data_IF_837531277779
#
_entry.id   IF_837531277779
#
_cell.length_a   1.000
_cell.length_b   1.000
_cell.length_c   1.000
_cell.angle_alpha   90.00
_cell.angle_beta   90.00
_cell.angle_gamma   90.00
#
_symmetry.space_group_name_H-M   'P 1'
#
loop_
_entity.id
_entity.type
_entity.pdbx_description
1 polymer ?
#
# COMPACT_ATOMS: atom_id res chain seq x y z
N UNK A 1 4.75 6.72 -31.46
CA UNK A 1 5.13 7.68 -30.62
C UNK A 1 6.11 7.60 -29.53
N UNK A 2 6.43 8.49 -29.06
CA UNK A 2 8.08 8.55 -28.03
C UNK A 2 7.09 8.75 -26.68
N UNK A 3 6.97 7.77 -25.65
CA UNK A 3 6.29 8.06 -25.02
C UNK A 3 7.36 8.23 -23.24
N UNK A 4 7.45 8.55 -22.40
CA UNK A 4 7.92 8.63 -20.92
C UNK A 4 6.70 8.74 -20.01
N UNK A 5 7.09 7.83 -19.12
CA UNK A 5 6.91 7.34 -17.95
C UNK A 5 7.07 7.72 -16.54
N UNK A 6 7.42 8.21 -15.52
CA UNK A 6 7.55 8.94 -14.52
C UNK A 6 7.10 8.06 -13.71
N UNK A 7 8.24 6.83 -13.07
CA UNK A 7 7.92 5.99 -11.90
C UNK A 7 8.10 4.73 -12.56
N UNK A 8 8.84 3.55 -12.01
CA UNK A 8 9.13 2.08 -12.64
C UNK A 8 7.98 1.84 -10.85
N UNK A 9 7.37 1.85 -10.79
CA UNK A 9 6.78 1.41 -9.42
C UNK A 9 5.43 0.66 -10.77
N UNK A 10 4.64 -0.73 -10.36
CA UNK A 10 3.85 -1.73 -10.88
C UNK A 10 3.12 -1.43 -11.66
N UNK A 11 2.40 0.40 -11.13
CA UNK A 11 1.46 0.61 -12.19
C UNK A 11 2.41 1.07 -13.64
N UNK A 12 3.27 2.57 -13.30
CA UNK A 12 4.36 2.51 -14.79
C UNK A 12 4.55 1.50 -15.13
N UNK A 13 5.31 0.34 -14.80
CA UNK A 13 5.46 -0.49 -15.18
C UNK A 13 5.20 -1.40 -16.07
N UNK A 14 2.92 -1.55 -15.79
CA UNK A 14 2.25 -2.09 -16.19
C UNK A 14 1.95 -1.40 -17.72
N UNK A 15 1.77 0.12 -17.87
CA UNK A 15 1.90 1.03 -18.49
C UNK A 15 2.53 0.79 -19.72
N UNK A 16 4.34 0.56 -19.18
CA UNK A 16 4.79 0.37 -20.36
C UNK A 16 5.02 -0.86 -20.89
N UNK A 17 4.65 -2.24 -19.92
CA UNK A 17 4.24 -3.17 -20.91
C UNK A 17 3.20 -2.94 -21.88
N UNK A 18 1.72 -2.63 -21.81
CA UNK A 18 0.87 -2.66 -22.74
C UNK A 18 1.26 -0.75 -23.63
N UNK A 19 1.91 -0.01 -23.40
CA UNK A 19 2.41 0.54 -24.41
C UNK A 19 3.22 0.25 -25.51
N UNK A 20 4.34 -0.89 -24.78
CA UNK A 20 5.13 -0.97 -25.83
C UNK A 20 4.62 -2.22 -26.97
N UNK A 21 3.35 -2.97 -26.28
CA UNK A 21 2.96 -4.23 -27.08
C UNK A 21 2.10 -2.86 -28.05
N UNK A 22 1.72 -2.13 -27.77
CA UNK A 22 0.97 -0.91 -28.77
C UNK A 22 1.74 -0.25 -29.67
N UNK A 23 3.11 -0.85 -30.31
CA UNK A 23 4.00 -0.91 -30.96
C UNK A 23 4.99 1.08 -30.55
N UNK A 24 4.73 1.39 -29.05
CA UNK A 24 5.25 2.40 -28.84
C UNK A 24 6.84 2.53 -28.44
N UNK A 25 7.46 3.43 -28.24
CA UNK A 25 8.86 4.08 -27.67
C UNK A 25 8.30 4.28 -26.30
N UNK A 26 8.91 4.12 -25.69
CA UNK A 26 8.84 4.07 -23.82
C UNK A 26 9.68 3.89 -23.24
N UNK A 27 10.06 4.94 -22.61
CA UNK A 27 11.08 5.24 -21.64
C UNK A 27 10.64 5.37 -19.96
N UNK A 28 11.15 4.70 -19.37
CA UNK A 28 10.90 5.01 -17.91
C UNK A 28 11.92 5.38 -17.05
N UNK A 29 11.93 6.69 -16.48
CA UNK A 29 12.36 7.26 -15.34
C UNK A 29 11.96 6.78 -14.27
N UNK A 30 12.80 6.28 -13.31
CA UNK A 30 13.05 6.73 -11.75
C UNK A 30 13.88 6.92 -11.15
N UNK A 31 13.54 7.58 -10.07
CA UNK A 31 14.68 8.22 -9.45
C UNK A 31 15.40 7.17 -8.02
N UNK A 32 14.67 6.24 -7.88
CA UNK A 32 15.73 5.09 -6.85
C UNK A 32 16.58 4.45 -8.20
N UNK A 33 17.62 3.46 -7.48
CA UNK A 33 18.66 2.67 -8.36
C UNK A 33 17.66 1.46 -8.83
N UNK A 34 16.54 1.24 -7.90
CA UNK A 34 15.63 -0.21 -8.18
C UNK A 34 14.36 0.00 -8.75
N UNK A 35 13.47 -0.55 -9.38
CA UNK A 35 12.23 -0.76 -9.53
C UNK A 35 11.44 -1.58 -8.40
N UNK A 36 10.07 -0.91 -8.45
CA UNK A 36 8.75 -1.78 -7.71
C UNK A 36 8.64 -0.34 -6.48
N UNK A 37 8.92 0.65 -6.66
CA UNK A 37 8.23 1.79 -5.94
C UNK A 37 8.08 1.61 -4.65
N UNK A 38 6.88 2.00 -3.96
CA UNK A 38 6.56 1.54 -2.87
C UNK A 38 6.22 -0.16 -2.07
N UNK A 39 6.09 -0.74 -3.06
CA UNK A 39 6.27 -2.47 -2.90
C UNK A 39 7.76 -3.06 -3.37
N UNK A 40 8.92 -1.70 -3.22
CA UNK A 40 10.30 -2.78 -3.72
C UNK A 40 10.51 -3.27 -2.12
N UNK A 41 11.55 -4.17 -2.36
CA UNK A 41 12.44 -4.98 -0.99
C UNK A 41 13.85 -4.36 -1.31
N UNK A 42 14.43 -4.90 0.26
CA UNK A 42 15.53 -5.04 0.16
C UNK A 42 16.38 -6.34 0.72
N UNK A 43 17.59 -6.73 0.63
CA UNK A 43 17.99 -7.73 1.28
C UNK A 43 19.62 -7.38 1.79
N UNK A 44 19.82 -8.46 2.48
CA UNK A 44 20.96 -8.78 3.48
C UNK A 44 22.05 -9.94 2.36
N UNK A 45 23.63 -9.57 2.43
CA UNK A 45 24.00 -10.51 1.29
C UNK A 45 23.69 -12.20 1.85
N UNK A 46 23.11 -12.69 3.21
CA UNK A 46 23.07 -13.83 3.68
C UNK A 46 21.82 -14.42 3.50
N UNK A 47 20.87 -12.95 2.79
CA UNK A 47 19.46 -13.88 2.71
C UNK A 47 19.58 -13.94 1.20
N UNK A 48 18.37 -15.49 1.36
CA UNK A 48 18.08 -15.74 -0.49
C UNK A 48 16.92 -14.87 -1.21
N UNK A 49 16.02 -14.28 0.03
CA UNK A 49 15.06 -13.74 -0.75
C UNK A 49 14.77 -12.04 -0.15
N UNK A 50 14.58 -11.16 -0.62
CA UNK A 50 14.50 -9.83 -0.60
C UNK A 50 12.88 -9.88 0.81
N UNK A 51 13.16 -8.82 1.01
CA UNK A 51 12.28 -8.49 2.79
C UNK A 51 11.35 -6.90 1.86
N UNK A 52 10.21 -6.57 2.11
CA UNK A 52 9.72 -5.28 1.98
C UNK A 52 10.06 -4.32 2.43
N UNK A 53 10.08 -3.37 2.11
CA UNK A 53 10.33 -2.02 2.42
C UNK A 53 9.26 -1.86 3.18
N UNK A 54 8.15 -1.86 3.21
CA UNK A 54 7.02 -1.96 3.40
C UNK A 54 5.80 -3.03 2.98
N UNK A 55 5.58 -3.56 4.06
CA UNK A 55 4.74 -5.01 4.00
C UNK A 55 3.88 -4.84 3.00
N UNK A 56 3.62 -5.77 1.95
CA UNK A 56 2.97 -6.22 0.48
C UNK A 56 1.93 -7.66 0.65
N UNK A 57 0.82 -7.76 0.43
CA UNK A 57 0.57 -9.20 -0.19
C UNK A 57 -0.35 -8.96 -0.93
N UNK A 58 -0.52 -10.16 -2.17
CA UNK A 58 -1.61 -10.11 -2.51
C UNK A 58 -2.77 -10.87 -2.26
N UNK A 59 -3.72 -10.37 -3.06
CA UNK A 59 -5.07 -11.47 -2.53
C UNK A 59 -5.65 -12.30 -3.49
N UNK A 60 -5.84 -13.27 -3.13
CA UNK A 60 -6.55 -14.46 -4.64
C UNK A 60 -7.19 -13.40 -5.58
N UNK A 61 -8.37 -12.20 -5.06
CA UNK A 61 -9.18 -11.55 -5.97
C UNK A 61 -8.34 -10.63 -6.69
N UNK A 62 -7.14 -10.69 -6.31
CA UNK A 62 -6.21 -9.12 -6.99
C UNK A 62 -6.19 -9.59 -8.43
N UNK A 63 -7.15 -9.98 -9.59
CA UNK A 63 -7.72 -10.14 -10.94
C UNK A 63 -6.06 -9.25 -11.33
N UNK A 64 -6.20 -8.44 -12.01
CA UNK A 64 -5.42 -7.29 -12.32
C UNK A 64 -4.01 -8.43 -12.40
N UNK A 65 -3.42 -7.94 -10.97
CA UNK A 65 -1.78 -7.83 -11.08
C UNK A 65 -1.51 -9.76 -11.09
N UNK A 66 -2.86 -10.71 -10.45
CA UNK A 66 -2.40 -12.22 -11.28
C UNK A 66 -2.40 -12.08 -12.77
N UNK A 67 -3.13 -11.63 -13.69
CA UNK A 67 -3.28 -11.57 -14.83
C UNK A 67 -2.46 -10.80 -15.46
N UNK A 68 -1.38 -10.00 -14.64
CA UNK A 68 -0.62 -9.21 -15.45
C UNK A 68 0.52 -10.38 -15.29
N UNK A 69 0.88 -10.90 -14.23
CA UNK A 69 1.79 -11.83 -13.55
C UNK A 69 1.85 -13.17 -14.91
N UNK A 70 0.92 -13.56 -14.75
CA UNK A 70 0.42 -14.42 -15.89
C UNK A 70 0.59 -14.34 -17.20
N UNK A 71 0.50 -13.19 -17.82
CA UNK A 71 0.87 -12.44 -18.59
C UNK A 71 2.69 -12.60 -19.20
N UNK A 72 3.17 -12.49 -17.61
CA UNK A 72 4.60 -12.29 -17.74
C UNK A 72 5.34 -14.08 -17.61
N UNK A 73 4.03 -14.74 -17.73
CA UNK A 73 4.89 -16.19 -17.66
C UNK A 73 5.73 -16.53 -16.03
N UNK A 74 4.91 -15.96 -14.86
CA UNK A 74 5.19 -16.14 -13.13
C UNK A 74 4.45 -16.75 -12.80
N UNK A 75 3.43 -17.25 -13.07
CA UNK A 75 2.18 -17.29 -12.00
C UNK A 75 2.78 -18.96 -11.31
N UNK A 76 3.42 -19.83 -11.48
CA UNK A 76 4.13 -20.79 -11.16
C UNK A 76 5.26 -20.47 -9.73
N UNK A 77 5.67 -18.88 -9.45
CA UNK A 77 6.44 -18.57 -8.48
C UNK A 77 5.36 -17.50 -7.45
N UNK A 78 4.03 -17.72 -7.55
CA UNK A 78 3.36 -17.08 -6.39
C UNK A 78 2.55 -17.83 -5.68
N UNK A 79 2.74 -17.30 -4.36
CA UNK A 79 2.42 -18.50 -3.64
C UNK A 79 1.50 -17.84 -2.80
N UNK A 80 0.53 -18.98 -1.67
CA UNK A 80 -0.51 -18.01 -1.08
C UNK A 80 -0.53 -18.98 0.21
N UNK A 81 -0.10 -18.67 1.00
CA UNK A 81 0.13 -19.39 2.22
C UNK A 81 -1.37 -18.74 3.17
N UNK A 82 -1.70 -19.30 4.02
CA UNK A 82 -2.44 -18.72 5.06
C UNK A 82 -2.43 -18.35 6.28
N UNK A 83 -1.83 -17.05 6.86
CA UNK A 83 -1.48 -16.85 7.72
C UNK A 83 -2.04 -16.57 9.59
N UNK A 84 -1.98 -16.84 10.31
CA UNK A 84 -2.74 -16.35 11.63
C UNK A 84 -2.71 -14.93 11.81
N UNK A 85 -3.72 -14.20 12.14
CA UNK A 85 -3.90 -12.60 12.32
C UNK A 85 -4.92 -12.65 13.58
N UNK A 86 -4.06 -12.31 14.57
CA UNK A 86 -4.87 -12.48 15.84
C UNK A 86 -4.92 -10.67 16.38
N UNK A 87 -6.18 -10.46 17.43
CA UNK A 87 -6.17 -8.98 17.84
C UNK A 87 -6.02 -8.88 19.19
N UNK A 88 -5.38 -8.23 19.61
CA UNK A 88 -5.09 -7.96 21.35
C UNK A 88 -6.40 -7.12 21.67
N UNK A 89 -6.68 -8.04 22.70
CA UNK A 89 -8.45 -7.37 23.25
C UNK A 89 -7.86 -7.74 24.89
N UNK A 90 -7.77 -6.62 26.23
CA UNK A 90 -7.55 -6.77 27.49
C UNK A 90 -6.63 -7.99 27.58
N UNK A 91 -5.00 -7.46 27.15
CA UNK A 91 -3.87 -8.15 27.51
C UNK A 91 -4.06 -9.88 26.99
N UNK A 92 -4.57 -9.97 25.75
CA UNK A 92 -5.24 -11.49 25.64
C UNK A 92 -5.07 -11.64 23.99
N UNK A 93 -4.27 -11.95 23.26
CA UNK A 93 -4.12 -12.43 22.10
C UNK A 93 -6.07 -13.35 21.69
N UNK A 94 -6.32 -12.86 20.57
CA UNK A 94 -7.33 -13.85 20.36
C UNK A 94 -7.84 -13.90 18.30
N UNK A 95 -7.24 -15.19 17.80
CA UNK A 95 -7.79 -15.37 16.83
C UNK A 95 -8.71 -14.55 15.98
N UNK A 96 -8.22 -13.67 14.83
CA UNK A 96 -9.17 -12.78 13.68
C UNK A 96 -8.88 -13.41 12.60
N UNK A 97 -8.18 -14.42 11.75
CA UNK A 97 -8.66 -15.01 10.57
C UNK A 97 -9.62 -15.02 9.50
N UNK A 98 -10.64 -15.58 10.22
CA UNK A 98 -11.87 -16.01 9.93
C UNK A 98 -13.08 -15.45 10.36
N UNK A 99 -14.26 -15.42 9.29
CA UNK A 99 -15.34 -15.07 10.12
C UNK A 99 -15.86 -15.82 11.43
N UNK A 100 -15.83 -16.93 11.57
CA UNK A 100 -15.95 -17.62 12.90
C UNK A 100 -15.47 -17.14 13.89
N UNK A 101 -13.88 -16.63 13.77
CA UNK A 101 -13.46 -16.41 14.64
C UNK A 101 -13.07 -14.76 14.77
N UNK A 102 -13.86 -13.91 14.14
CA UNK A 102 -14.58 -12.82 14.08
C UNK A 102 -15.70 -12.93 15.60
N UNK A 103 -16.75 -13.62 14.87
CA UNK A 103 -18.02 -13.59 15.44
C UNK A 103 -17.59 -14.28 16.74
N UNK A 104 -16.56 -15.14 17.06
CA UNK A 104 -16.19 -15.85 18.37
C UNK A 104 -15.62 -14.58 19.34
N UNK A 105 -14.49 -13.33 18.99
CA UNK A 105 -14.40 -12.36 19.50
C UNK A 105 -15.10 -11.99 20.58
N UNK A 106 -14.50 -11.66 21.83
CA UNK A 106 -15.03 -11.37 23.35
C UNK A 106 -15.27 -10.36 23.45
N UNK A 107 -14.19 -9.36 22.00
CA UNK A 107 -14.63 -7.84 22.59
C UNK A 107 -16.32 -7.39 21.98
N UNK A 108 -17.36 -8.18 20.99
CA UNK A 108 -18.29 -8.05 20.49
C UNK A 108 -19.19 -7.93 21.89
N UNK A 109 -18.97 -8.89 22.72
CA UNK A 109 -19.77 -9.13 23.70
C UNK A 109 -20.79 -10.49 23.28
N UNK A 110 -21.93 -10.35 24.27
CA UNK A 110 -22.93 -11.44 23.20
C UNK A 110 -24.40 -10.99 22.56
N UNK A 111 -25.30 -12.20 22.25
CA UNK A 111 -26.46 -11.28 21.51
C UNK A 111 -26.75 -10.23 20.34
N UNK A 112 -27.13 -9.22 20.20
CA UNK A 112 -27.26 -8.32 19.76
C UNK A 112 -26.52 -7.88 18.54
N UNK A 113 -25.05 -7.58 19.16
CA UNK A 113 -23.94 -7.14 18.88
C UNK A 113 -23.36 -8.12 17.93
N UNK A 114 -23.54 -9.26 17.75
CA UNK A 114 -22.85 -10.22 16.69
C UNK A 114 -24.15 -10.71 15.86
N UNK A 115 -24.92 -10.40 16.12
CA UNK A 115 -25.73 -10.53 15.14
C UNK A 115 -25.75 -9.01 14.47
N UNK A 116 -25.40 -8.29 14.81
CA UNK A 116 -25.56 -6.87 14.25
C UNK A 116 -23.90 -6.99 12.90
N UNK A 117 -23.33 -7.35 14.03
CA UNK A 117 -21.70 -7.41 13.37
C UNK A 117 -21.44 -8.49 11.86
N UNK A 118 -22.57 -9.79 12.02
CA UNK A 118 -23.00 -10.90 11.20
C UNK A 118 -23.19 -10.08 9.98
N UNK A 119 -24.44 -9.17 9.83
CA UNK A 119 -25.40 -8.67 9.24
C UNK A 119 -24.89 -7.89 8.62
N UNK A 120 -23.92 -6.81 9.43
CA UNK A 120 -23.03 -5.79 8.69
C UNK A 120 -21.99 -6.36 7.93
N UNK A 121 -21.14 -6.88 7.98
CA UNK A 121 -19.90 -7.60 7.24
C UNK A 121 -20.72 -8.52 6.15
N UNK A 122 -22.36 -8.92 6.37
CA UNK A 122 -22.85 -9.70 4.81
C UNK A 122 -22.89 -8.68 3.95
N UNK A 123 -23.88 -7.34 4.12
CA UNK A 123 -24.19 -6.67 3.71
C UNK A 123 -23.07 -5.80 2.68
N UNK A 124 -22.05 -5.54 3.44
CA UNK A 124 -20.76 -5.18 2.94
C UNK A 124 -19.69 -6.30 2.02
N UNK A 125 -20.31 -7.45 2.51
CA UNK A 125 -19.72 -8.41 1.16
C UNK A 125 -20.52 -8.16 -0.01
N UNK A 126 -21.87 -8.28 0.39
CA UNK A 126 -23.16 -8.33 -1.13
C UNK A 126 -23.41 -7.24 -1.39
N UNK A 127 -23.11 -6.38 -1.11
CA UNK A 127 -24.13 -5.12 -2.00
C UNK A 127 -22.64 -4.60 -3.22
N UNK A 128 -22.85 -3.68 -3.90
CA UNK A 128 -22.71 -3.50 -4.90
C UNK A 128 -22.56 -1.64 -4.96
N UNK A 129 -23.41 -1.32 -4.19
CA UNK A 129 -23.82 -0.10 -4.59
C UNK A 129 -22.84 1.23 -3.61
N UNK A 130 -21.60 0.98 -3.60
CA UNK A 130 -20.68 2.15 -3.15
C UNK A 130 -21.01 3.18 -3.37
N UNK A 131 -21.61 3.83 -3.92
CA UNK A 131 -21.64 5.18 -4.50
C UNK A 131 -22.82 5.73 -3.39
N UNK A 132 -23.52 4.73 -2.69
CA UNK A 132 -24.43 5.36 -1.59
C UNK A 132 -23.79 5.37 -0.44
N UNK A 133 -22.33 4.45 -0.18
CA UNK A 133 -22.32 4.66 1.12
C UNK A 133 -20.54 5.31 1.43
N UNK A 134 -20.58 6.04 -0.14
CA UNK A 134 -19.54 7.21 0.23
C UNK A 134 -20.14 8.66 0.11
N UNK A 135 -21.33 8.84 0.57
CA UNK A 135 -22.01 10.15 0.87
C UNK A 135 -22.51 10.13 2.62
N UNK A 136 -21.62 8.68 3.42
CA UNK A 136 -21.78 9.01 4.68
C UNK A 136 -20.56 8.45 5.26
N UNK A 137 -20.26 9.23 6.28
CA UNK A 137 -18.94 8.74 7.30
C UNK A 137 -19.01 7.49 7.51
N UNK A 138 -17.36 6.29 7.33
CA UNK A 138 -17.76 4.85 8.40
C UNK A 138 -17.67 5.39 9.74
N UNK A 139 -17.58 6.20 10.13
CA UNK A 139 -17.87 6.95 11.81
C UNK A 139 -19.42 6.60 11.92
N UNK A 140 -20.27 7.63 11.17
CA UNK A 140 -21.49 7.40 11.67
C UNK A 140 -22.68 6.42 11.20
N UNK A 141 -22.20 5.75 9.86
CA UNK A 141 -22.51 4.79 9.58
C UNK A 141 -22.36 3.66 10.22
N UNK A 142 -21.39 3.14 10.68
CA UNK A 142 -21.23 1.77 11.66
C UNK A 142 -21.61 1.98 12.99
N UNK A 143 -21.44 3.09 13.44
CA UNK A 143 -21.90 3.54 14.98
C UNK A 143 -23.67 3.14 14.94
N UNK A 144 -24.21 3.64 13.56
CA UNK A 144 -25.76 3.30 13.84
C UNK A 144 -26.41 1.69 13.36
N UNK A 145 -25.57 1.12 12.42
CA UNK A 145 -25.48 0.03 12.24
C UNK A 145 -25.12 -1.29 12.90
N UNK A 146 -23.62 -0.78 12.84
CA UNK A 146 -23.51 -2.35 13.65
C UNK A 146 -23.63 -1.46 15.20
N UNK A 147 -23.82 -0.67 15.55
CA UNK A 147 -23.72 -0.21 16.97
C UNK A 147 -22.42 0.52 17.89
N UNK A 148 -22.66 1.23 18.70
CA UNK A 148 -21.72 2.07 19.50
C UNK A 148 -20.89 0.87 20.07
N UNK A 149 -20.99 -0.26 20.98
CA UNK A 149 -20.05 -1.25 21.25
C UNK A 149 -19.14 -1.83 20.18
N UNK A 150 -19.60 -2.47 18.88
CA UNK A 150 -19.20 -3.26 17.95
C UNK A 150 -18.13 -2.12 17.17
N UNK A 151 -18.72 -0.60 16.59
CA UNK A 151 -17.83 -0.02 16.27
C UNK A 151 -16.51 0.42 16.99
N UNK A 152 -16.80 0.96 18.32
CA UNK A 152 -15.39 1.30 18.97
C UNK A 152 -15.02 -0.34 19.39
N UNK A 153 -15.29 -1.09 19.58
CA UNK A 153 -14.07 -2.79 19.75
C UNK A 153 -13.31 -2.60 18.11
N UNK A 154 -14.43 -2.77 17.22
CA UNK A 154 -13.70 -3.62 15.99
C UNK A 154 -13.38 -2.26 14.81
N UNK A 155 -13.95 -1.83 14.94
CA UNK A 155 -13.71 -0.31 13.90
C UNK A 155 -12.93 0.64 13.80
N UNK A 156 -13.24 1.68 14.82
CA UNK A 156 -12.86 2.55 15.40
C UNK A 156 -11.20 2.72 15.60
N UNK A 157 -10.35 1.46 16.28
CA UNK A 157 -8.87 0.96 16.46
C UNK A 157 -8.66 1.03 15.14
N UNK A 158 -9.48 0.80 14.33
CA UNK A 158 -8.63 0.47 12.81
C UNK A 158 -8.76 1.67 11.76
N UNK A 159 -10.10 2.29 12.22
CA UNK A 159 -10.15 3.89 11.42
C UNK A 159 -8.89 5.01 12.10
N UNK A 160 -8.69 5.01 13.20
CA UNK A 160 -7.62 5.76 14.24
C UNK A 160 -6.50 5.65 13.82
N UNK A 161 -5.60 4.27 13.36
CA UNK A 161 -4.99 3.30 13.40
C UNK A 161 -4.82 3.48 11.74
N UNK A 162 -5.40 3.82 10.62
CA UNK A 162 -5.92 4.40 9.36
C UNK A 162 -5.36 5.60 8.82
N UNK A 163 -5.78 6.61 9.57
CA UNK A 163 -6.78 7.86 9.31
C UNK A 163 -6.37 8.84 10.52
N UNK A 164 -5.84 8.70 11.64
CA UNK A 164 -5.61 9.26 12.70
C UNK A 164 -6.32 10.03 12.49
N UNK A 165 -6.30 12.04 12.71
CA UNK A 165 -7.26 12.74 13.21
C UNK A 165 -8.37 12.42 11.84
N UNK A 166 -7.91 11.85 10.80
CA UNK A 166 -9.19 11.77 9.91
C UNK A 166 -10.32 10.93 10.08
N UNK A 167 -10.13 10.32 10.86
CA UNK A 167 -10.44 8.52 11.64
C UNK A 167 -12.17 8.98 11.32
N UNK A 168 -13.11 10.09 11.51
CA UNK A 168 -14.21 10.18 11.63
C UNK A 168 -14.90 10.73 10.16
N UNK A 169 -13.77 11.19 9.62
CA UNK A 169 -13.85 11.88 8.00
C UNK A 169 -14.43 10.50 6.82
N UNK A 170 -13.65 10.06 6.87
CA UNK A 170 -13.36 8.91 6.21
C UNK A 170 -14.53 8.62 5.66
N UNK A 171 -15.39 8.40 4.55
CA UNK A 171 -16.20 7.80 3.96
C UNK A 171 -16.38 6.03 4.03
N UNK A 172 -17.75 5.69 4.45
CA UNK A 172 -18.10 4.67 4.09
C UNK A 172 -18.03 3.60 3.09
N UNK A 173 -17.35 4.00 2.07
CA UNK A 173 -16.91 3.53 0.52
C UNK A 173 -15.77 2.58 0.86
N UNK A 174 -15.04 3.14 1.49
CA UNK A 174 -13.32 2.78 1.93
C UNK A 174 -13.43 1.67 2.91
N UNK A 175 -14.59 1.56 4.06
CA UNK A 175 -14.88 1.02 4.81
C UNK A 175 -15.65 -0.03 3.66
N UNK A 176 -16.05 -0.18 3.21
CA UNK A 176 -16.81 -1.34 1.99
C UNK A 176 -15.98 -2.20 0.99
N UNK A 177 -14.74 -1.37 0.65
CA UNK A 177 -13.69 -1.74 -0.39
C UNK A 177 -12.94 -2.91 0.22
N UNK A 178 -12.42 -2.84 1.90
CA UNK A 178 -12.07 -3.44 2.23
C UNK A 178 -12.79 -5.09 3.19
N UNK A 179 -14.11 -4.35 3.00
CA UNK A 179 -14.46 -5.77 3.39
C UNK A 179 -15.11 -6.53 2.15
N UNK A 180 -15.06 -5.97 0.86
CA UNK A 180 -15.49 -6.68 -0.33
C UNK A 180 -14.54 -7.21 -0.94
N UNK A 181 -13.11 -6.84 -1.04
CA UNK A 181 -12.30 -7.67 -2.10
C UNK A 181 -11.42 -8.52 -1.03
N UNK A 182 -10.88 -8.35 0.34
CA UNK A 182 -10.13 -9.21 1.06
C UNK A 182 -11.13 -10.62 1.24
N UNK A 183 -9.63 -11.61 0.65
CA UNK A 183 -9.62 -12.90 1.32
C UNK A 183 -8.50 -13.38 2.10
N UNK A 184 -8.81 -15.05 2.81
CA UNK A 184 -7.83 -15.41 4.12
C UNK A 184 -7.00 -16.02 3.73
N UNK A 185 -6.66 -15.57 2.40
CA UNK A 185 -4.72 -16.21 2.12
C UNK A 185 -4.69 -15.19 1.38
N UNK A 186 -3.05 -14.58 1.84
CA UNK A 186 -2.39 -13.78 1.35
C UNK A 186 -1.22 -14.43 0.52
N UNK A 187 -0.90 -13.79 -0.54
CA UNK A 187 0.06 -13.96 -1.63
C UNK A 187 1.13 -13.25 -1.19
N UNK A 188 2.20 -13.60 -2.20
CA UNK A 188 3.77 -13.61 -1.95
C UNK A 188 4.23 -13.48 -3.25
N UNK A 189 5.72 -13.37 -3.67
CA UNK A 189 6.53 -14.12 -4.61
C UNK A 189 7.51 -15.09 -4.57
N UNK A 190 7.80 -16.04 -4.85
CA UNK A 190 9.22 -16.59 -4.56
C UNK A 190 10.25 -15.71 -4.99
N UNK A 191 11.09 -15.10 -3.24
CA UNK A 191 12.24 -14.50 -3.61
C UNK A 191 11.83 -12.87 -2.80
N UNK A 192 10.67 -12.70 -3.27
CA UNK A 192 9.79 -11.65 -2.28
C UNK A 192 9.16 -10.68 -3.55
N UNK A 193 8.83 -9.58 -3.62
CA UNK A 193 8.01 -8.42 -3.82
C UNK A 193 9.50 -7.78 -5.12
N UNK A 194 10.60 -7.93 -4.53
CA UNK A 194 11.79 -6.89 -5.27
C UNK A 194 11.92 -7.90 -6.48
N UNK A 195 11.91 -9.32 -6.45
CA UNK A 195 12.31 -10.21 -6.92
C UNK A 195 11.37 -10.01 -8.15
N UNK A 196 9.81 -10.15 -8.21
CA UNK A 196 9.05 -9.94 -9.08
C UNK A 196 9.29 -8.36 -9.59
N UNK A 197 9.44 -7.58 -9.23
CA UNK A 197 9.95 -6.22 -9.86
C UNK A 197 11.48 -5.98 -10.89
N UNK A 198 12.15 -6.74 -10.50
CA UNK A 198 13.31 -6.75 -11.20
C UNK A 198 12.52 -7.84 -12.26
N UNK A 199 12.68 -9.21 -12.32
CA UNK A 199 12.10 -10.12 -13.62
C UNK A 199 10.74 -9.52 -14.40
N UNK A 200 10.09 -8.20 -14.08
CA UNK A 200 9.29 -7.77 -14.31
C UNK A 200 10.17 -6.46 -14.92
N UNK A 201 10.88 -5.96 -14.73
CA UNK A 201 12.00 -4.69 -15.59
C UNK A 201 12.77 -5.50 -16.41
N UNK A 202 13.31 -6.95 -16.13
CA UNK A 202 13.88 -7.37 -17.16
C UNK A 202 13.45 -7.77 -18.33
N UNK A 203 11.52 -8.29 -17.90
CA UNK A 203 11.10 -8.70 -19.50
C UNK A 203 10.51 -7.37 -20.30
N UNK A 204 10.51 -5.87 -19.33
CA UNK A 204 9.99 -4.80 -19.88
C UNK A 204 11.40 -4.31 -20.87
N UNK A 205 12.83 -4.77 -20.23
CA UNK A 205 13.92 -4.43 -21.26
C UNK A 205 14.39 -5.33 -22.39
N UNK A 206 13.72 -6.40 -22.29
CA UNK A 206 13.69 -7.63 -23.25
C UNK A 206 12.96 -7.11 -24.49
N UNK A 207 11.91 -6.18 -24.61
CA UNK A 207 11.07 -6.11 -25.03
C UNK A 207 11.44 -4.19 -25.44
N UNK A 208 12.30 -4.22 -25.28
CA UNK A 208 13.10 -2.70 -25.73
C UNK A 208 12.28 -1.50 -25.10
N UNK A 209 11.66 -1.73 -24.01
CA UNK A 209 11.37 -0.48 -23.41
C UNK A 209 12.63 0.14 -22.08
N UNK A 210 13.08 1.13 -22.36
CA UNK A 210 14.46 2.13 -21.89
C UNK A 210 13.81 2.22 -20.11
N UNK A 211 14.74 1.62 -19.67
CA UNK A 211 14.46 2.16 -18.25
C UNK A 211 15.49 2.49 -17.20
N UNK A 212 15.70 3.71 -16.88
CA UNK A 212 16.28 4.75 -16.63
C UNK A 212 16.28 5.34 -14.56
N UNK A 213 17.12 4.14 -14.32
CA UNK A 213 17.43 3.50 -12.69
C UNK A 213 17.74 4.89 -12.50
N UNK A 214 18.12 5.47 -10.63
CA UNK A 214 18.80 6.47 -10.17
C UNK A 214 18.89 7.85 -10.97
N UNK A 215 17.61 8.17 -11.99
CA UNK A 215 17.33 9.16 -13.26
C UNK A 215 15.70 9.88 -13.02
N UNK A 216 16.16 11.19 -11.43
CA UNK A 216 14.97 11.84 -10.81
C UNK A 216 14.81 13.08 -12.05
N UNK A 217 13.46 12.82 -12.40
CA UNK A 217 12.99 13.95 -13.12
C UNK A 217 13.14 15.41 -12.55
N UNK A 218 13.45 16.44 -12.94
CA UNK A 218 12.99 17.40 -12.42
C UNK A 218 12.07 18.52 -13.30
N UNK A 219 11.62 18.32 -14.71
CA UNK A 219 10.42 19.37 -14.46
C UNK A 219 9.86 18.83 -16.01
N UNK A 220 8.91 18.61 -16.05
CA UNK A 220 8.31 18.51 -17.56
C UNK A 220 7.27 19.97 -17.97
N UNK A 221 7.54 20.19 -19.70
CA UNK A 221 7.50 21.51 -19.87
C UNK A 221 6.57 21.21 -21.38
N UNK A 222 5.80 22.21 -21.83
CA UNK A 222 5.15 22.04 -23.15
C UNK A 222 6.09 22.62 -24.03
N UNK A 223 6.29 21.47 -25.00
CA UNK A 223 7.35 22.53 -26.15
C UNK A 223 6.24 22.79 -27.16
N UNK A 224 6.14 24.33 -27.35
CA UNK A 224 5.30 25.40 -28.36
C UNK A 224 5.64 25.03 -29.81
N UNK A 225 6.86 24.41 -30.10
CA UNK A 225 7.16 23.77 -31.32
C UNK A 225 6.68 23.07 -32.06
N UNK A 226 6.60 22.17 -31.46
CA UNK A 226 6.25 20.44 -31.54
C UNK A 226 4.83 19.97 -31.27
N UNK A 227 4.31 20.77 -30.46
CA UNK A 227 3.40 20.25 -29.53
C UNK A 227 3.15 19.17 -28.66
N UNK A 228 4.38 18.53 -28.21
CA UNK A 228 5.09 17.58 -27.38
C UNK A 228 5.39 18.12 -25.83
N UNK A 229 5.97 17.39 -25.19
CA UNK A 229 6.25 17.31 -23.94
C UNK A 229 7.57 17.35 -23.68
N UNK A 230 8.57 18.35 -23.76
CA UNK A 230 9.74 17.84 -23.13
C UNK A 230 9.71 17.40 -21.53
N UNK A 231 10.98 16.39 -21.03
CA UNK A 231 11.15 15.82 -19.55
C UNK A 231 12.86 16.51 -19.55
N UNK A 232 13.25 16.84 -18.83
CA UNK A 232 14.27 17.58 -18.50
C UNK A 232 14.95 17.87 -19.91
N UNK A 233 14.44 18.65 -20.84
CA UNK A 233 14.99 18.88 -22.31
C UNK A 233 15.09 17.78 -22.97
N UNK A 234 14.65 16.57 -22.66
CA UNK A 234 14.57 15.20 -24.09
C UNK A 234 12.89 15.41 -24.30
N UNK A 235 12.58 15.69 -25.42
CA UNK A 235 11.36 15.44 -26.16
C UNK A 235 10.41 14.27 -26.54
N UNK A 236 9.17 14.34 -26.12
CA UNK A 236 8.05 13.36 -25.86
C UNK A 236 6.94 13.39 -26.72
N UNK A 237 6.51 12.56 -26.92
CA UNK A 237 4.91 13.07 -27.91
C UNK A 237 4.05 12.77 -26.43
N UNK A 238 4.23 11.87 -25.46
CA UNK A 238 2.88 11.94 -24.33
C UNK A 238 4.03 11.12 -23.18
N UNK A 239 3.52 12.07 -21.88
CA UNK A 239 3.84 11.63 -20.68
C UNK A 239 2.63 11.17 -19.95
N UNK A 240 3.32 10.25 -19.20
CA UNK A 240 2.88 9.94 -18.11
C UNK A 240 3.42 9.77 -16.76
N UNK A 241 2.77 10.45 -15.61
CA UNK A 241 3.10 10.75 -13.99
C UNK A 241 2.31 9.64 -13.57
N UNK A 242 3.02 8.21 -12.83
CA UNK A 242 2.94 7.61 -11.54
C UNK A 242 3.12 8.07 -10.82
N UNK A 243 3.34 9.19 -9.94
CA UNK A 243 4.21 9.32 -8.50
C UNK A 243 2.69 10.14 -7.75
N UNK A 244 3.08 10.59 -6.79
CA UNK A 244 2.69 11.30 -5.60
C UNK A 244 1.77 12.94 -6.96
N UNK A 245 0.73 13.60 -6.21
CA UNK A 245 -0.39 14.45 -6.46
C UNK A 245 1.07 15.35 -6.45
N UNK A 246 1.85 15.81 -5.14
CA UNK A 246 2.33 16.84 -4.69
C UNK A 246 3.84 17.09 -5.67
N UNK A 247 4.21 15.68 -5.88
CA UNK A 247 5.70 15.50 -7.17
C UNK A 247 5.01 16.22 -8.34
N UNK A 248 3.86 15.55 -8.78
CA UNK A 248 3.66 16.18 -10.05
C UNK A 248 3.42 17.58 -10.57
N UNK A 249 2.81 18.17 -8.56
CA UNK A 249 2.34 19.48 -9.03
C UNK A 249 3.78 20.90 -9.00
N UNK A 250 4.82 19.76 -8.29
CA UNK A 250 6.11 20.04 -8.50
C UNK A 250 6.48 20.33 -9.90
N UNK A 251 6.75 18.84 -10.75
CA UNK A 251 7.50 19.12 -12.29
C UNK A 251 6.59 19.64 -13.14
N UNK A 252 5.56 19.90 -13.11
CA UNK A 252 4.71 20.55 -13.71
C UNK A 252 3.97 21.75 -13.40
N UNK A 253 4.53 22.86 -12.94
CA UNK A 253 3.86 24.10 -12.64
C UNK A 253 3.21 25.07 -13.40
N UNK A 254 3.40 24.09 -14.51
CA UNK A 254 2.49 24.90 -15.76
C UNK A 254 0.98 24.31 -15.75
N UNK A 255 1.06 23.39 -14.80
CA UNK A 255 -1.17 23.17 -14.84
C UNK A 255 -1.63 24.38 -14.39
N UNK A 256 -3.11 24.60 -14.69
CA UNK A 256 -4.07 25.23 -14.04
C UNK A 256 -4.14 25.40 -12.64
N UNK A 257 -3.92 26.29 -12.29
CA UNK A 257 -4.10 26.75 -10.99
C UNK A 257 -4.98 25.92 -10.02
N UNK A 258 -6.24 25.87 -10.86
CA UNK A 258 -7.15 24.78 -10.30
C UNK A 258 -7.22 23.33 -10.27
N UNK A 259 -6.15 22.98 -11.54
CA UNK A 259 -6.29 21.73 -11.05
C UNK A 259 -4.95 20.91 -10.00
N UNK A 260 -3.81 22.46 -10.00
CA UNK A 260 -3.11 22.14 -8.65
C UNK A 260 -3.42 21.87 -7.36
N UNK A 261 -4.30 22.89 -7.40
CA UNK A 261 -5.43 23.13 -5.68
C UNK A 261 -5.70 22.04 -5.91
N UNK A 262 -6.81 21.24 -6.77
CA UNK A 262 -7.63 19.81 -6.79
C UNK A 262 -6.56 18.94 -6.47
N UNK A 263 -5.31 19.07 -6.91
CA UNK A 263 -4.02 17.33 -6.26
C UNK A 263 -3.77 17.77 -5.04
N UNK A 264 -3.60 19.24 -4.69
CA UNK A 264 -3.07 19.48 -3.34
C UNK A 264 -3.79 19.26 -2.28
N UNK A 265 -4.99 19.30 -2.66
CA UNK A 265 -5.89 19.11 -1.34
C UNK A 265 -6.38 17.45 -1.43
N UNK A 266 -5.96 16.43 -2.27
CA UNK A 266 -5.79 14.95 -2.18
C UNK A 266 -4.77 14.56 -0.91
N UNK A 267 -5.82 14.49 0.51
CA UNK A 267 -5.06 14.06 1.70
C UNK A 267 -4.47 12.77 1.31
N UNK A 268 -3.30 12.50 2.50
CA UNK A 268 -2.82 11.51 2.15
C UNK A 268 -2.09 11.33 4.00
N UNK A 269 -1.85 9.91 4.04
CA UNK A 269 -1.13 9.31 4.88
C UNK A 269 -0.02 9.27 4.97
N UNK A 270 0.91 9.51 5.89
CA UNK A 270 2.63 9.03 5.63
C UNK A 270 2.29 7.95 6.01
N UNK A 271 4.04 6.67 6.10
CA UNK A 271 3.94 5.70 6.56
C UNK A 271 5.59 5.48 7.01
N UNK A 272 5.39 4.92 8.60
CA UNK A 272 6.77 4.87 9.06
C UNK A 272 7.20 3.24 9.60
N UNK A 273 7.75 2.21 8.81
CA UNK A 273 8.23 0.94 9.24
C UNK A 273 9.34 1.06 9.51
N UNK A 274 9.70 0.13 10.62
CA UNK A 274 10.79 -0.36 10.99
C UNK A 274 10.86 -1.69 10.61
N UNK A 275 11.63 -2.73 10.13
CA UNK A 275 12.12 -3.47 9.85
C UNK A 275 13.42 -4.17 11.27
N UNK A 276 13.30 -5.20 11.70
CA UNK A 276 14.10 -6.05 12.77
C UNK A 276 14.51 -7.38 11.70
N UNK A 277 15.63 -7.38 12.01
CA UNK A 277 16.27 -8.52 12.03
C UNK A 277 16.71 -9.46 13.81
N UNK A 278 16.23 -10.73 13.72
CA UNK A 278 16.23 -11.27 15.35
C UNK A 278 16.83 -12.22 14.87
N UNK A 279 17.37 -12.78 15.84
CA UNK A 279 18.30 -13.92 16.41
C UNK A 279 17.31 -14.97 17.15
N UNK A 280 15.99 -14.56 17.13
CA UNK A 280 15.17 -15.25 18.22
C UNK A 280 13.74 -14.92 18.00
N UNK A 281 12.73 -15.88 17.53
CA UNK A 281 11.13 -15.35 16.96
C UNK A 281 10.56 -14.73 18.31
N UNK A 282 10.13 -13.58 17.33
CA UNK A 282 9.21 -12.61 18.42
C UNK A 282 7.99 -12.91 19.13
N UNK A 283 7.04 -13.52 18.35
CA UNK A 283 6.15 -14.62 19.55
C UNK A 283 6.69 -16.18 19.28
N UNK A 284 5.86 -17.02 20.45
CA UNK A 284 5.99 -18.19 21.06
C UNK A 284 4.77 -19.00 19.71
N UNK A 285 3.83 -18.39 19.82
CA UNK A 285 2.40 -19.06 18.98
C UNK A 285 2.72 -18.90 17.53
N UNK A 286 3.48 -18.84 17.02
CA UNK A 286 3.67 -18.38 15.51
C UNK A 286 2.27 -17.90 14.86
N UNK A 287 1.93 -16.81 15.33
CA UNK A 287 1.08 -15.40 14.87
C UNK A 287 1.94 -14.47 13.82
N UNK A 288 1.48 -14.64 12.44
CA UNK A 288 1.93 -13.57 11.26
C UNK A 288 1.74 -12.48 11.95
N UNK A 289 0.40 -12.06 12.02
CA UNK A 289 -0.27 -10.16 12.14
C UNK A 289 -0.81 -10.27 13.04
N UNK A 290 -0.07 -9.18 14.22
CA UNK A 290 -0.68 -8.96 15.51
C UNK A 290 -1.55 -7.17 15.09
N UNK A 291 -2.89 -7.07 15.26
CA UNK A 291 -3.51 -5.96 15.06
C UNK A 291 -3.62 -5.59 17.07
N UNK A 292 -2.61 -4.66 17.13
CA UNK A 292 -2.56 -4.18 18.42
C UNK A 292 -2.98 -2.15 18.18
N UNK A 293 -4.21 -2.31 18.67
CA UNK A 293 -5.31 -1.33 19.06
C UNK A 293 -3.83 0.08 19.86
N UNK A 294 -4.27 1.30 19.42
CA UNK A 294 -3.20 2.24 19.79
C UNK A 294 -3.33 2.38 21.86
N UNK A 295 -4.70 2.26 22.13
CA UNK A 295 -5.61 2.25 23.46
C UNK A 295 -4.66 1.43 24.44
N UNK A 296 -4.13 0.11 23.79
CA UNK A 296 -2.94 -0.66 24.45
C UNK A 296 -1.84 -0.23 24.92
N UNK A 297 -1.42 1.01 24.35
CA UNK A 297 -0.17 1.90 24.47
C UNK A 297 0.99 1.00 23.79
N UNK A 298 0.73 0.54 22.70
CA UNK A 298 1.58 0.20 21.83
C UNK A 298 2.19 1.35 20.55
N UNK A 299 3.48 2.00 20.72
CA UNK A 299 3.63 3.57 19.72
C UNK A 299 3.66 2.60 17.93
N UNK A 300 2.79 1.93 17.33
CA UNK A 300 2.30 1.87 15.89
C UNK A 300 1.28 0.62 16.02
N UNK A 301 0.62 0.44 14.62
CA UNK A 301 -0.33 0.11 14.24
C UNK A 301 -0.15 -1.44 14.42
N UNK A 302 0.37 -2.03 13.61
CA UNK A 302 0.85 -3.49 13.86
C UNK A 302 2.64 -4.25 13.85
N UNK A 303 2.52 -5.23 14.53
CA UNK A 303 3.50 -6.02 14.78
C UNK A 303 3.34 -7.16 13.25
N UNK A 304 4.16 -7.65 12.42
CA UNK A 304 3.99 -8.80 11.69
C UNK A 304 5.10 -9.18 11.73
N UNK A 305 5.56 -10.67 12.23
CA UNK A 305 6.31 -11.51 12.32
C UNK A 305 6.69 -12.21 10.88
N UNK A 306 7.14 -11.39 9.97
CA UNK A 306 7.40 -12.17 8.76
C UNK A 306 7.88 -13.78 8.06
N UNK A 307 8.65 -14.16 9.32
CA UNK A 307 8.85 -15.43 9.57
C UNK A 307 8.22 -16.50 10.00
N UNK A 308 7.06 -16.25 10.28
CA UNK A 308 5.61 -17.06 10.47
C UNK A 308 4.61 -17.24 8.99
N UNK A 309 4.99 -16.43 7.65
CA UNK A 309 4.74 -16.17 6.72
C UNK A 309 5.19 -16.88 5.85
N UNK A 310 6.87 -16.47 5.54
CA UNK A 310 7.91 -16.74 4.42
C UNK A 310 8.60 -17.43 5.22
N UNK A 311 9.05 -18.64 5.42
CA UNK A 311 10.58 -19.63 6.48
C UNK A 311 11.75 -18.76 6.33
N UNK A 312 12.05 -18.68 7.89
CA UNK A 312 13.35 -17.69 7.94
C UNK A 312 14.35 -18.28 7.23
N UNK A 313 14.66 -19.75 6.88
CA UNK A 313 15.57 -20.66 5.83
C UNK A 313 16.27 -19.47 4.66
N UNK A 314 14.61 -18.78 4.10
CA UNK A 314 15.15 -18.14 3.07
C UNK A 314 15.51 -16.69 3.71
N UNK A 315 15.93 -16.55 5.07
CA UNK A 315 16.77 -15.45 5.31
C UNK A 315 17.83 -15.68 6.46
N UNK A 316 18.63 -16.90 5.92
CA UNK A 316 19.76 -16.96 6.72
C UNK A 316 19.51 -17.46 7.95
N UNK A 317 17.86 -17.47 8.66
CA UNK A 317 17.74 -18.09 9.72
C UNK A 317 17.21 -16.96 10.99
N UNK A 318 18.17 -15.52 10.11
CA UNK A 318 16.85 -14.55 10.98
C UNK A 318 15.36 -14.64 11.02
N UNK A 319 15.39 -14.11 11.96
CA UNK A 319 13.91 -13.95 12.25
C UNK A 319 13.21 -12.71 12.04
N UNK A 320 12.34 -12.44 10.96
CA UNK A 320 12.11 -11.15 10.25
C UNK A 320 11.03 -10.45 10.85
N UNK A 321 10.62 -9.32 11.28
CA UNK A 321 9.29 -8.66 12.03
C UNK A 321 10.00 -6.96 11.71
N UNK A 322 8.73 -6.74 11.17
CA UNK A 322 7.79 -5.06 10.63
C UNK A 322 7.21 -4.73 12.32
N UNK A 323 7.00 -3.44 13.01
CA UNK A 323 6.48 -2.65 13.33
C UNK A 323 6.52 -1.42 12.44
N UNK A 324 5.03 -0.95 12.47
CA UNK A 324 4.58 0.16 11.48
C UNK A 324 3.35 1.02 12.09
N UNK A 325 3.54 2.03 11.34
CA UNK A 325 2.62 3.24 11.64
C UNK A 325 1.81 3.84 10.06
N UNK A 326 0.48 3.82 10.17
CA UNK A 326 0.19 5.33 9.18
C UNK A 326 -0.18 6.56 9.82
N UNK A 327 1.23 7.43 9.82
CA UNK A 327 1.24 8.62 10.16
C UNK A 327 0.82 10.24 9.40
N UNK A 328 0.36 11.11 9.61
CA UNK A 328 -0.26 12.39 9.64
C UNK A 328 1.42 12.91 9.40
N UNK A 329 1.24 13.60 8.24
CA UNK A 329 2.68 14.35 7.46
C UNK A 329 3.01 15.73 8.82
N UNK A 330 4.24 15.28 9.02
CA UNK A 330 4.52 16.18 10.13
C UNK A 330 4.74 15.60 11.76
N UNK A 331 4.92 13.78 11.86
CA UNK A 331 4.49 13.25 12.99
C UNK A 331 6.68 13.38 13.16
N UNK A 332 6.35 13.14 14.55
CA UNK A 332 8.27 13.33 14.58
C UNK A 332 8.46 11.80 14.40
N UNK A 333 7.93 10.52 14.42
CA UNK A 333 8.64 10.04 13.63
C UNK A 333 9.62 9.74 12.24
N UNK A 334 8.90 10.71 11.64
CA UNK A 334 9.91 11.30 10.39
C UNK A 334 10.48 11.31 10.29
N UNK A 335 11.15 12.59 11.46
CA UNK A 335 12.31 13.20 11.78
C UNK A 335 13.40 12.73 12.73
N UNK A 336 12.94 10.96 13.11
CA UNK A 336 13.61 10.27 14.31
C UNK A 336 14.92 10.25 13.36
N UNK A 337 15.98 9.19 13.96
CA UNK A 337 16.98 8.32 13.25
C UNK A 337 16.38 7.21 13.82
N UNK A 338 16.83 6.06 13.19
CA UNK A 338 16.55 4.42 13.42
C UNK A 338 16.63 4.18 14.76
N UNK A 339 18.29 4.87 15.10
CA UNK A 339 17.81 4.46 16.28
C UNK A 339 17.18 5.23 17.48
N UNK A 340 16.57 6.61 17.60
CA UNK A 340 15.73 7.05 18.43
C UNK A 340 14.43 6.09 18.39
N UNK A 341 14.07 6.12 16.84
CA UNK A 341 13.05 5.04 16.93
C UNK A 341 12.40 3.96 17.25
N UNK A 342 13.94 3.09 17.39
CA UNK A 342 14.00 1.66 18.06
C UNK A 342 13.90 1.99 19.80
N UNK A 343 14.60 3.01 19.78
CA UNK A 343 14.84 2.69 21.94
C UNK A 343 13.33 3.37 21.92
N UNK A 344 11.95 4.13 21.06
CA UNK A 344 10.93 4.16 21.24
C UNK A 344 9.85 2.94 21.31
N UNK A 345 10.44 2.01 20.08
CA UNK A 345 10.13 0.57 20.46
C UNK A 345 9.82 -0.04 21.16
N UNK A 346 11.68 -0.82 22.23
CA UNK A 346 12.02 -1.19 22.78
C UNK A 346 10.98 -1.49 23.79
N UNK A 347 10.09 -0.31 24.38
CA UNK A 347 9.60 -1.15 25.58
C UNK A 347 8.32 -1.66 24.97
N UNK A 348 7.79 -1.55 24.06
CA UNK A 348 6.82 -2.54 22.94
C UNK A 348 7.10 -3.63 23.17
N UNK A 349 8.27 -4.15 22.44
CA UNK A 349 8.51 -4.93 22.13
C UNK A 349 8.74 -6.19 23.57
N UNK A 350 9.61 -5.07 24.65
CA UNK A 350 9.42 -5.89 25.76
C UNK A 350 7.95 -6.40 26.43
N UNK A 351 6.85 -5.39 26.42
CA UNK A 351 5.74 -5.71 26.58
C UNK A 351 5.09 -6.70 25.93
N UNK A 352 5.61 -6.75 25.00
CA UNK A 352 4.77 -7.82 23.88
C UNK A 352 5.42 -9.17 23.99
N UNK A 353 6.76 -9.18 24.52
CA UNK A 353 7.49 -10.33 25.22
C UNK A 353 8.50 -10.15 25.74
N UNK A 354 8.29 -10.76 27.33
CA UNK A 354 8.99 -10.13 28.79
C UNK A 354 10.19 -10.66 28.24
N UNK A 355 10.61 -11.79 27.51
CA UNK A 355 11.62 -12.50 27.35
C UNK A 355 12.84 -11.51 26.58
N UNK A 356 12.00 -11.25 25.59
CA UNK A 356 13.03 -9.96 24.62
C UNK A 356 13.89 -9.13 25.02
N UNK A 357 15.21 -9.04 24.96
CA UNK A 357 16.29 -8.44 24.78
C UNK A 357 17.05 -7.86 23.77
N UNK A 358 17.38 -6.47 24.20
CA UNK A 358 18.09 -5.54 22.86
C UNK A 358 19.01 -6.84 22.20
N UNK A 359 19.95 -7.47 22.32
CA UNK A 359 20.88 -8.61 22.04
C UNK A 359 20.35 -9.29 21.19
N UNK A 360 18.95 -9.40 21.16
CA UNK A 360 18.11 -10.62 19.89
C UNK A 360 18.12 -9.39 18.47
N UNK A 361 18.10 -8.47 18.94
CA UNK A 361 18.49 -7.89 17.08
C UNK A 361 20.00 -7.90 16.49
N UNK A 362 19.47 -8.37 15.38
CA UNK A 362 20.99 -8.85 14.41
C UNK A 362 21.32 -7.11 14.02
N UNK A 363 20.20 -6.40 13.01
CA UNK A 363 19.89 -5.24 12.39
C UNK A 363 18.26 -4.66 12.29
N UNK A 364 18.49 -3.66 11.86
CA UNK A 364 16.80 -2.67 12.03
C UNK A 364 17.45 -1.89 10.82
N UNK A 365 15.91 -1.86 9.94
CA UNK A 365 16.16 -0.69 8.85
C UNK A 365 14.88 -0.13 9.18
N UNK A 366 14.56 1.53 8.62
CA UNK A 366 13.71 2.32 8.85
C UNK A 366 13.19 2.51 7.30
N UNK A 367 11.94 2.24 7.24
CA UNK A 367 11.51 3.20 5.75
C UNK A 367 10.78 4.39 5.98
N UNK A 368 10.74 5.40 5.29
CA UNK A 368 9.71 6.58 5.69
C UNK A 368 9.33 6.47 4.31
N UNK A 369 7.87 7.46 4.09
CA UNK A 369 7.16 7.71 2.87
C UNK A 369 6.06 8.76 3.45
N UNK A 370 6.14 10.08 2.91
CA UNK A 370 4.84 10.79 2.99
C UNK A 370 4.03 10.64 2.35
N UNK A 371 3.59 9.49 1.07
CA UNK A 371 2.38 9.00 0.05
C UNK A 371 2.44 7.84 0.84
N UNK A 372 1.91 7.18 1.46
CA UNK A 372 1.39 5.75 1.83
C UNK A 372 -0.21 5.20 1.76
N UNK A 373 -0.92 5.84 2.22
CA UNK A 373 -2.48 5.61 2.51
C UNK A 373 -3.37 7.23 1.96
N UNK A 374 -4.00 7.24 1.05
CA UNK A 374 -4.63 8.43 0.84
C UNK A 374 -6.45 8.38 1.45
N UNK A 375 -6.60 9.18 1.59
CA UNK A 375 -7.70 9.52 2.52
C UNK A 375 -8.83 9.58 2.04
N UNK A 376 -9.95 8.95 2.26
CA UNK A 376 -11.04 9.32 0.85
C UNK A 376 -12.08 10.14 1.94
N UNK A 377 -12.49 11.22 1.41
CA UNK A 377 -13.59 11.90 2.31
C UNK A 377 -14.89 11.74 1.93
N UNK A 378 -15.70 11.99 2.21
CA UNK A 378 -17.52 12.12 1.70
C UNK A 378 -17.34 12.64 -0.17
N UNK A 379 -17.83 12.18 -0.38
CA UNK A 379 -17.78 12.82 -2.00
C UNK A 379 -16.58 12.66 -2.58
N UNK A 380 -15.56 11.92 -2.11
CA UNK A 380 -14.10 11.56 -2.79
C UNK A 380 -14.13 11.66 -4.44
N UNK A 381 -15.04 10.78 -4.92
CA UNK A 381 -15.21 10.28 -6.45
C UNK A 381 -15.29 12.16 -7.12
N UNK A 382 -16.10 12.71 -6.45
CA UNK A 382 -15.97 13.99 -7.68
C UNK A 382 -14.76 14.86 -7.32
N UNK A 383 -13.84 14.53 -6.42
CA UNK A 383 -12.55 15.52 -6.13
C UNK A 383 -11.52 14.82 -6.72
N UNK A 384 -11.37 13.08 -7.38
CA UNK A 384 -10.54 13.00 -7.80
C UNK A 384 -10.07 13.42 -9.14
N UNK A 385 -8.76 13.55 -9.66
CA UNK A 385 -8.59 14.25 -10.90
C UNK A 385 -8.60 13.19 -11.77
N UNK A 386 -8.69 13.95 -13.40
CA UNK A 386 -8.96 12.54 -14.21
C UNK A 386 -7.30 12.13 -14.64
N UNK A 387 -7.39 11.14 -15.42
CA UNK A 387 -5.98 10.56 -15.59
C UNK A 387 -5.62 11.58 -16.95
N UNK A 388 -6.31 11.75 -17.62
CA UNK A 388 -5.80 13.21 -18.74
C UNK A 388 -5.64 14.03 -18.21
N UNK A 389 -4.72 14.93 -17.59
CA UNK A 389 -4.60 16.61 -17.55
C UNK A 389 -5.01 17.55 -18.05
N UNK A 390 -5.12 18.85 -18.15
CA UNK A 390 -5.35 19.85 -18.63
C UNK A 390 -4.50 19.81 -19.78
N UNK A 391 -3.18 19.56 -19.48
CA UNK A 391 -2.05 19.68 -20.49
C UNK A 391 -2.22 18.59 -21.72
N UNK A 392 -2.41 19.19 -23.10
CA UNK A 392 -2.43 17.90 -24.01
C UNK A 392 -0.77 16.76 -23.78
N UNK A 393 -1.33 15.49 -23.62
CA UNK A 393 -0.47 15.23 -24.00
C UNK A 393 0.34 13.90 -22.30
N UNK A 394 -0.32 15.15 -21.61
CA UNK A 394 0.23 14.80 -20.14
C UNK A 394 -0.89 13.97 -19.26
N UNK A 395 -0.47 13.05 -18.88
CA UNK A 395 -1.01 11.92 -18.03
C UNK A 395 -0.81 12.22 -16.69
N UNK A 396 -2.16 11.52 -15.60
CA UNK A 396 -1.84 11.58 -14.66
C UNK A 396 -2.40 10.15 -14.08
N UNK A 397 -1.12 9.17 -13.44
CA UNK A 397 -2.33 7.79 -12.51
C UNK A 397 -1.57 7.34 -11.55
N UNK A 398 -2.26 7.60 -9.96
CA UNK A 398 -1.52 7.74 -9.18
C UNK A 398 -2.47 6.84 -8.06
N UNK A 399 -1.83 6.79 -7.11
CA UNK A 399 -2.47 5.39 -5.90
C UNK A 399 -3.99 6.84 -5.36
N UNK A 400 -4.00 7.79 -5.56
CA UNK A 400 -4.87 8.57 -4.99
C UNK A 400 -5.98 8.82 -6.03
N UNK A 401 -6.16 8.08 -7.28
CA UNK A 401 -6.97 7.81 -8.51
C UNK A 401 -7.93 6.36 -8.20
N UNK A 402 -6.87 5.74 -7.03
CA UNK A 402 -7.89 4.15 -6.94
C UNK A 402 -9.12 4.45 -6.16
N UNK A 403 -10.02 4.05 -6.69
CA UNK A 403 -11.38 4.33 -5.74
C UNK A 403 -12.58 3.82 -6.94
N UNK A 404 -13.10 3.00 -6.02
CA UNK A 404 -13.72 3.02 -4.52
C UNK A 404 -12.75 2.31 -3.51
N UNK A 405 -11.55 1.65 -4.35
CA UNK A 405 -10.85 0.49 -3.87
C UNK A 405 -9.93 1.17 -3.35
N UNK A 406 -9.85 0.39 -2.08
CA UNK A 406 -8.42 1.02 -1.34
C UNK A 406 -7.14 0.58 -1.81
N UNK A 407 -6.04 1.31 -1.86
CA UNK A 407 -4.77 1.21 -2.27
C UNK A 407 -4.14 -0.55 -2.37
N UNK A 408 -3.01 -0.73 -3.64
CA UNK A 408 -1.86 -1.92 -3.85
C UNK A 408 -2.20 -2.08 -5.18
N UNK A 409 -1.27 -3.14 -5.26
CA UNK A 409 -0.43 -3.24 -6.32
C UNK A 409 -1.29 -3.84 -7.25
N UNK A 410 -2.25 -4.25 -7.18
CA UNK A 410 -3.21 -4.82 -7.84
C UNK A 410 -3.89 -3.75 -8.78
N UNK A 411 -4.65 -2.50 -7.84
CA UNK A 411 -5.08 -1.65 -8.50
C UNK A 411 -4.03 -0.71 -9.32
N UNK A 412 -2.36 -0.28 -8.79
CA UNK A 412 -1.56 0.07 -9.20
C UNK A 412 -1.79 -0.27 -10.94
N UNK A 413 -1.30 -1.71 -10.58
CA UNK A 413 -1.53 -2.49 -12.30
C UNK A 413 -2.85 -1.73 -13.13
N UNK A 414 -4.22 -1.67 -12.34
CA UNK A 414 -5.30 -1.35 -13.40
C UNK A 414 -5.06 -0.08 -13.57
N UNK A 415 -4.69 1.16 -12.86
CA UNK A 415 -4.64 2.42 -13.52
C UNK A 415 -3.81 2.38 -14.51
N UNK A 416 -2.40 1.74 -13.93
CA UNK A 416 -1.32 2.05 -14.93
C UNK A 416 -2.02 1.48 -16.29
N UNK A 417 -2.63 0.39 -16.66
CA UNK A 417 -3.19 -0.13 -17.67
C UNK A 417 -4.35 0.77 -18.51
N UNK A 418 -5.28 1.28 -17.70
CA UNK A 418 -6.25 2.04 -18.08
C UNK A 418 -5.59 3.15 -18.85
N UNK A 419 -4.30 3.74 -17.85
CA UNK A 419 -3.77 4.95 -18.53
C UNK A 419 -3.06 4.99 -19.66
N UNK A 420 -2.89 3.74 -19.96
CA UNK A 420 -2.17 3.80 -21.51
C UNK A 420 -2.82 3.28 -22.17
N UNK A 421 -4.05 2.69 -22.39
CA UNK A 421 -5.29 2.61 -23.12
C UNK A 421 -5.56 3.93 -23.44
N UNK A 422 -5.69 4.48 -22.27
CA UNK A 422 -6.16 6.30 -23.35
C UNK A 422 -4.91 6.79 -23.84
N UNK A 423 -3.25 6.33 -23.88
CA UNK A 423 -2.53 7.41 -24.52
C UNK A 423 -2.03 6.17 -25.87
N UNK A 424 -3.06 5.56 -26.48
CA UNK A 424 -2.78 4.91 -27.49
C UNK A 424 -3.73 5.56 -28.67
#
# INVERSE_FOLDING_TARGET
MKIAILGAGYGGMAAAWDLKKAGHDVTIFEAADYAGGLASGFKEPHWDWSVEKFYHHWFQSDSAMLGLIRELGLEDKVIFPRPLTVMLYKGKWYPFDSIINALLFPGLGFGLNKIRFGFVGLYLRLTKNWRALEKVTAHEWMMKYAGKKVYEQMWEPLLIGKFASYYKDVNMAWMWARMHARTTRLGTFEGGFQKFADLFAEKLRAQGVEIRLGTAVKSIKQEQASGGLSVDGESFDKVLVTTSPSLLSKLCPELPESYLKGLLELKSMGAVVMTLSLKHSLSKEGYYWFNVPKDEGYPFLALVEHTNFVSKDHFGGDHIVYAGDYLELGHEYFDLSDEQLLEKFIPAFEKFNPEFKREWINKIWVHKTNYAQPVPLVGHSKNIPAIQTPIEGLYFASMSQVYPWDRGTNFAVEIGRRAAGMMK
#
